data_IF_198581290431
#
_entry.id   IF_198581290431
#
_cell.length_a   1.000
_cell.length_b   1.000
_cell.length_c   1.000
_cell.angle_alpha   90.00
_cell.angle_beta   90.00
_cell.angle_gamma   90.00
#
_symmetry.space_group_name_H-M   'P 1'
#
loop_
_entity.id
_entity.type
_entity.pdbx_description
1 polymer ?
#
# COMPACT_ATOMS: atom_id res chain seq x y z
N UNK A 1 -4.62 13.97 -40.77
CA UNK A 1 -3.89 12.33 -39.82
C UNK A 1 -3.79 13.22 -38.54
N UNK A 2 -5.40 12.38 -38.34
CA UNK A 2 -5.44 12.42 -36.28
C UNK A 2 -4.78 11.48 -35.85
N UNK A 3 -3.74 11.51 -35.36
CA UNK A 3 -3.36 10.77 -34.31
C UNK A 3 -4.02 10.42 -32.80
N UNK A 4 -4.61 9.16 -32.93
CA UNK A 4 -5.31 9.42 -31.36
C UNK A 4 -4.45 9.53 -30.47
N UNK A 5 -4.22 10.23 -29.02
CA UNK A 5 -3.42 10.10 -28.36
C UNK A 5 -4.48 9.77 -27.21
N UNK A 6 -4.14 9.02 -26.33
CA UNK A 6 -4.29 8.68 -25.03
C UNK A 6 -4.43 9.16 -23.71
N UNK A 7 -5.56 9.45 -23.29
CA UNK A 7 -5.25 10.51 -22.07
C UNK A 7 -5.20 10.00 -20.88
N UNK A 8 -4.68 10.18 -19.89
CA UNK A 8 -5.23 9.21 -18.42
C UNK A 8 -5.99 8.77 -17.90
N UNK A 9 -7.13 10.16 -18.41
CA UNK A 9 -8.98 9.95 -18.26
C UNK A 9 -9.11 8.21 -19.12
N UNK A 10 -9.11 8.49 -20.69
CA UNK A 10 -9.11 7.33 -21.43
C UNK A 10 -8.29 5.64 -20.63
N UNK A 11 -7.40 5.36 -20.22
CA UNK A 11 -6.54 4.63 -19.81
C UNK A 11 -7.03 4.07 -18.43
N UNK A 12 -7.51 4.92 -18.22
CA UNK A 12 -8.29 4.45 -16.92
C UNK A 12 -9.59 3.97 -16.44
N UNK A 13 -10.44 4.29 -17.82
CA UNK A 13 -11.57 4.13 -18.12
C UNK A 13 -11.34 2.85 -19.25
N UNK A 14 -10.24 2.61 -19.75
CA UNK A 14 -10.37 0.97 -20.93
C UNK A 14 -9.67 0.17 -19.47
N UNK A 15 -8.82 0.40 -18.33
CA UNK A 15 -8.51 -0.15 -16.72
C UNK A 15 -9.72 -0.78 -16.38
N UNK A 16 -10.73 0.23 -16.33
CA UNK A 16 -11.98 -0.30 -15.62
C UNK A 16 -12.84 -0.70 -16.16
N UNK A 17 -13.05 -0.93 -17.84
CA UNK A 17 -14.14 -1.27 -18.39
C UNK A 17 -13.88 -2.97 -19.38
N UNK A 18 -12.34 -2.50 -19.58
CA UNK A 18 -12.18 -3.85 -20.31
C UNK A 18 -11.31 -4.94 -19.74
N UNK A 19 -9.74 -4.26 -18.45
CA UNK A 19 -9.04 -5.15 -18.32
C UNK A 19 -9.04 -5.74 -16.79
N UNK A 20 -10.36 -5.03 -15.88
CA UNK A 20 -10.35 -5.19 -14.70
C UNK A 20 -11.88 -6.42 -14.81
N UNK A 21 -12.48 -6.28 -16.24
CA UNK A 21 -13.64 -7.20 -15.89
C UNK A 21 -12.88 -8.77 -16.23
N UNK A 22 -12.53 -8.59 -17.43
CA UNK A 22 -11.19 -9.63 -17.80
C UNK A 22 -10.50 -10.17 -16.43
N UNK A 23 -9.94 -9.79 -15.99
CA UNK A 23 -8.71 -10.26 -14.62
C UNK A 23 -10.37 -10.76 -13.63
N UNK A 24 -11.01 -9.97 -12.89
CA UNK A 24 -11.87 -10.98 -12.27
C UNK A 24 -12.19 -11.57 -13.00
N UNK A 25 -12.94 -12.22 -13.96
CA UNK A 25 -13.18 -13.19 -14.35
C UNK A 25 -12.59 -14.55 -14.27
N UNK A 26 -11.19 -14.46 -14.67
CA UNK A 26 -10.08 -15.22 -14.54
C UNK A 26 -10.01 -15.57 -13.43
N UNK A 27 -9.56 -14.70 -12.45
CA UNK A 27 -9.18 -14.67 -11.22
C UNK A 27 -10.52 -15.51 -10.34
N UNK A 28 -11.49 -15.44 -10.46
CA UNK A 28 -12.80 -16.16 -10.33
C UNK A 28 -12.51 -17.40 -10.65
N UNK A 29 -12.12 -17.54 -12.03
CA UNK A 29 -12.04 -19.10 -12.23
C UNK A 29 -10.96 -20.19 -11.21
N UNK A 30 -9.29 -18.88 -11.27
CA UNK A 30 -8.43 -19.30 -10.10
C UNK A 30 -9.34 -20.28 -8.85
N UNK A 31 -9.91 -18.97 -8.43
CA UNK A 31 -10.63 -19.04 -6.63
C UNK A 31 -11.60 -20.72 -6.74
N UNK A 32 -12.00 -21.13 -7.79
CA UNK A 32 -12.83 -22.40 -7.83
C UNK A 32 -12.11 -23.47 -8.03
N UNK A 33 -10.70 -22.95 -8.87
CA UNK A 33 -9.69 -24.76 -9.31
C UNK A 33 -9.15 -24.69 -7.88
N UNK A 34 -8.34 -23.62 -7.05
CA UNK A 34 -7.79 -23.58 -5.83
C UNK A 34 -8.48 -22.97 -4.91
N UNK A 35 -9.39 -23.40 -4.11
CA UNK A 35 -10.30 -22.88 -2.93
C UNK A 35 -9.39 -21.76 -1.80
N UNK A 36 -8.44 -21.97 -1.64
CA UNK A 36 -7.26 -21.41 -0.59
C UNK A 36 -6.92 -20.36 -1.06
N UNK A 37 -7.19 -19.52 -2.66
CA UNK A 37 -6.22 -18.49 -3.11
C UNK A 37 -7.37 -17.43 -2.38
N UNK A 38 -8.49 -16.91 -2.34
CA UNK A 38 -8.84 -15.90 -1.22
C UNK A 38 -8.58 -15.48 -0.32
N UNK A 39 -8.28 -16.98 0.55
CA UNK A 39 -7.56 -16.85 1.90
C UNK A 39 -6.24 -15.71 1.79
N UNK A 40 -5.71 -16.76 1.02
CA UNK A 40 -4.28 -15.78 0.69
C UNK A 40 -3.83 -14.51 0.43
N UNK A 41 -5.07 -14.28 -1.13
CA UNK A 41 -4.91 -12.81 -1.27
C UNK A 41 -5.51 -11.57 -0.36
N UNK A 42 -6.22 -12.07 0.50
CA UNK A 42 -6.55 -11.12 1.75
C UNK A 42 -5.41 -11.16 2.69
N UNK A 43 -4.93 -11.98 2.63
CA UNK A 43 -3.95 -12.18 4.03
C UNK A 43 -2.79 -11.05 3.52
N UNK A 44 -2.15 -11.26 2.40
CA UNK A 44 -1.18 -10.70 1.53
C UNK A 44 -1.62 -8.83 1.56
N UNK A 45 -3.10 -8.84 0.91
CA UNK A 45 -3.40 -7.40 0.76
C UNK A 45 -3.41 -7.07 2.52
N UNK A 46 -4.18 -7.46 3.38
CA UNK A 46 -3.98 -7.07 5.05
C UNK A 46 -2.25 -6.68 5.15
N UNK A 47 -1.52 -7.52 4.85
CA UNK A 47 -0.20 -7.48 5.70
C UNK A 47 0.39 -6.27 4.54
N UNK A 48 0.12 -6.06 3.66
CA UNK A 48 0.67 -5.12 2.71
C UNK A 48 0.50 -3.52 3.19
N UNK A 49 -1.02 -3.94 3.96
CA UNK A 49 -1.26 -2.79 4.14
C UNK A 49 -0.98 -2.20 5.32
N UNK A 50 -1.10 -3.35 6.22
CA UNK A 50 -0.91 -2.95 7.69
C UNK A 50 1.02 -2.78 7.78
N UNK A 51 1.69 -2.92 6.62
CA UNK A 51 3.04 -2.59 6.66
C UNK A 51 3.06 -1.05 6.30
N UNK A 52 2.10 -0.49 6.17
CA UNK A 52 1.77 1.36 5.72
C UNK A 52 1.96 1.61 4.31
N UNK A 53 2.29 0.48 3.28
CA UNK A 53 2.72 0.29 2.22
C UNK A 53 1.59 0.51 0.91
N UNK A 54 0.24 0.89 1.36
CA UNK A 54 -0.94 0.73 0.82
C UNK A 54 -1.25 1.49 -0.24
N UNK A 55 -0.48 2.52 -0.06
CA UNK A 55 -0.66 3.56 -1.39
C UNK A 55 0.26 3.20 -2.92
N UNK A 56 0.95 1.96 -2.58
CA UNK A 56 1.82 1.61 -3.62
C UNK A 56 1.45 0.52 -4.51
N UNK A 57 0.62 -0.47 -3.81
CA UNK A 57 0.45 -1.37 -4.20
C UNK A 57 -1.31 -1.06 -4.60
N UNK A 58 -1.88 -1.66 -6.13
CA UNK A 58 -3.13 -1.97 -6.71
C UNK A 58 -3.45 -3.10 -6.12
N UNK A 59 -5.06 -3.36 -5.60
CA UNK A 59 -5.33 -5.08 -5.27
C UNK A 59 -5.29 -5.91 -6.19
N UNK A 60 -5.74 -5.33 -7.26
CA UNK A 60 -5.08 -6.38 -8.15
C UNK A 60 -3.75 -6.49 -8.58
N UNK A 61 -2.86 -5.72 -8.33
CA UNK A 61 -1.36 -6.20 -8.67
C UNK A 61 -0.75 -7.39 -7.67
N UNK A 62 -1.20 -7.12 -6.17
CA UNK A 62 -1.15 -8.21 -5.35
C UNK A 62 -1.90 -9.26 -5.28
N UNK A 63 -3.13 -9.44 -5.93
CA UNK A 63 -4.06 -10.49 -6.28
C UNK A 63 -3.15 -11.43 -7.64
N UNK A 64 -2.48 -11.09 -8.39
CA UNK A 64 -1.97 -11.53 -9.42
C UNK A 64 -0.04 -11.98 -9.34
N UNK A 65 0.24 -11.30 -8.02
CA UNK A 65 1.49 -11.91 -7.40
C UNK A 65 0.87 -12.95 -6.72
N UNK A 66 -0.21 -13.10 -5.68
CA UNK A 66 -0.75 -14.36 -5.10
C UNK A 66 -1.00 -15.42 -5.92
N UNK A 67 -1.18 -15.41 -7.66
CA UNK A 67 -2.23 -15.87 -8.15
C UNK A 67 -0.93 -16.77 -9.09
N UNK A 68 0.21 -15.94 -8.98
CA UNK A 68 1.57 -16.37 -9.44
C UNK A 68 1.95 -17.70 -8.21
N UNK A 69 1.53 -17.76 -7.69
CA UNK A 69 1.72 -19.10 -6.59
C UNK A 69 1.16 -20.56 -6.61
N UNK A 70 -0.04 -20.25 -7.59
CA UNK A 70 -1.06 -21.26 -7.56
C UNK A 70 -0.51 -21.50 -9.20
N UNK A 71 -0.52 -20.49 -10.09
CA UNK A 71 -0.08 -21.37 -11.46
C UNK A 71 0.86 -21.28 -11.77
N UNK A 72 2.23 -21.23 -10.68
CA UNK A 72 3.89 -21.31 -11.31
C UNK A 72 4.17 -22.11 -9.39
N UNK A 73 3.68 -23.19 -9.31
CA UNK A 73 3.98 -23.50 -7.25
C UNK A 73 5.60 -24.09 -7.50
N UNK A 74 5.89 -24.45 -8.73
CA UNK A 74 7.52 -24.69 -8.82
C UNK A 74 8.46 -23.76 -7.83
N UNK A 75 9.23 -24.62 -6.99
CA UNK A 75 9.59 -25.64 -6.73
C UNK A 75 8.53 -27.09 -5.97
N UNK A 76 7.75 -26.20 -5.47
CA UNK A 76 6.63 -26.47 -4.25
C UNK A 76 5.34 -27.13 -5.38
N UNK A 77 4.27 -27.38 -4.60
CA UNK A 77 2.87 -27.92 -4.72
C UNK A 77 2.12 -26.52 -4.69
N UNK A 78 0.96 -26.27 -5.48
CA UNK A 78 -0.08 -25.14 -5.25
C UNK A 78 -0.58 -25.02 -3.68
N UNK A 79 -0.77 -24.04 -3.21
CA UNK A 79 -0.91 -23.55 -1.79
C UNK A 79 -2.58 -24.42 -1.14
N UNK A 80 -2.16 -25.30 -0.35
CA UNK A 80 -3.72 -25.80 -0.16
C UNK A 80 -4.44 -25.11 1.39
N UNK A 81 -3.06 -24.44 1.87
CA UNK A 81 -3.93 -23.45 3.07
C UNK A 81 -3.45 -21.83 3.23
N UNK A 82 -4.26 -21.03 3.47
CA UNK A 82 -3.82 -19.95 3.18
C UNK A 82 -3.02 -19.41 4.07
N UNK A 83 -2.16 -20.08 5.43
CA UNK A 83 -0.88 -20.06 6.11
C UNK A 83 0.18 -20.46 4.95
N UNK A 84 0.31 -21.19 4.52
CA UNK A 84 1.21 -21.70 3.69
C UNK A 84 1.59 -20.73 2.44
N UNK A 85 -0.14 -20.20 1.55
CA UNK A 85 0.26 -19.26 0.47
C UNK A 85 1.25 -17.97 0.79
N UNK A 86 0.53 -17.74 2.41
CA UNK A 86 1.25 -16.40 2.86
C UNK A 86 2.30 -16.25 2.93
N UNK A 87 3.25 -17.76 3.69
CA UNK A 87 4.48 -17.65 3.68
C UNK A 87 4.88 -17.94 2.25
N UNK A 88 4.46 -18.64 1.66
CA UNK A 88 5.09 -18.08 -0.05
C UNK A 88 5.07 -17.05 -0.36
N UNK A 89 4.09 -16.18 -0.29
CA UNK A 89 4.09 -15.31 -0.82
C UNK A 89 4.96 -14.09 -0.11
N UNK A 90 5.12 -14.66 0.62
CA UNK A 90 6.52 -13.23 1.46
C UNK A 90 8.06 -14.24 0.52
N UNK A 91 8.08 -15.46 0.73
CA UNK A 91 9.33 -15.75 0.60
C UNK A 91 9.61 -15.53 -0.79
N UNK A 92 8.04 -15.69 -2.11
CA UNK A 92 8.32 -15.24 -3.23
C UNK A 92 8.82 -13.50 -3.22
N UNK A 93 8.10 -12.75 -2.69
CA UNK A 93 8.69 -11.46 -2.64
C UNK A 93 10.03 -10.98 -2.25
N UNK A 94 9.88 -11.86 -1.57
CA UNK A 94 11.67 -11.75 -0.72
C UNK A 94 13.12 -11.97 -1.64
N UNK A 95 12.41 -13.07 -2.60
CA UNK A 95 13.55 -13.98 -3.39
C UNK A 95 13.54 -13.30 -5.02
N UNK A 96 12.40 -13.11 -5.43
CA UNK A 96 12.25 -12.85 -6.61
C UNK A 96 12.68 -11.65 -7.30
N UNK A 97 13.56 -11.58 -8.31
CA UNK A 97 14.62 -10.87 -9.33
C UNK A 97 13.59 -9.84 -10.40
N UNK A 98 13.13 -8.49 -8.83
CA UNK A 98 12.52 -7.87 -9.64
C UNK A 98 12.87 -6.82 -10.95
N UNK A 99 13.92 -7.05 -10.78
CA UNK A 99 15.03 -5.93 -11.28
C UNK A 99 15.06 -6.68 -12.77
N UNK A 100 15.51 -7.94 -12.67
CA UNK A 100 15.94 -8.69 -14.12
C UNK A 100 14.86 -9.00 -14.79
N UNK A 101 13.57 -9.85 -14.07
CA UNK A 101 12.84 -10.67 -14.58
C UNK A 101 11.71 -10.00 -14.44
N UNK A 102 10.65 -10.16 -15.38
CA UNK A 102 9.17 -9.79 -14.98
C UNK A 102 8.31 -11.04 -14.50
N UNK A 103 7.44 -10.85 -13.95
CA UNK A 103 6.53 -11.91 -13.12
C UNK A 103 5.65 -12.37 -14.14
N UNK A 104 5.38 -13.21 -15.10
CA UNK A 104 4.60 -13.81 -15.97
C UNK A 104 3.27 -14.57 -15.06
N UNK A 105 2.09 -14.21 -15.12
CA UNK A 105 0.60 -14.92 -14.66
C UNK A 105 0.62 -15.51 -15.87
N UNK A 106 0.11 -16.56 -16.18
CA UNK A 106 -0.80 -17.25 -17.25
C UNK A 106 -2.05 -17.57 -16.63
N UNK A 107 -2.47 -16.94 -16.70
CA UNK A 107 -4.23 -17.16 -16.21
C UNK A 107 -4.68 -17.96 -17.63
N UNK A 108 -5.54 -19.25 -17.08
CA UNK A 108 -6.09 -19.99 -18.55
C UNK A 108 -5.33 -20.73 -19.02
N UNK A 109 -3.75 -20.67 -18.76
CA UNK A 109 -3.41 -20.79 -19.97
C UNK A 109 -3.18 -20.47 -21.21
N UNK A 110 -3.35 -18.88 -21.63
CA UNK A 110 -3.41 -18.16 -22.74
C UNK A 110 -2.31 -17.81 -23.58
N UNK A 111 -1.06 -17.82 -22.33
CA UNK A 111 0.15 -17.65 -23.24
C UNK A 111 0.97 -18.94 -23.38
N UNK A 112 1.05 -19.06 -24.67
CA UNK A 112 1.79 -20.40 -25.01
C UNK A 112 3.63 -20.47 -24.40
N UNK A 113 4.37 -21.21 -24.72
CA UNK A 113 5.50 -21.13 -24.03
C UNK A 113 6.65 -20.48 -24.85
N UNK A 114 6.78 -20.21 -25.98
CA UNK A 114 7.29 -19.63 -27.47
C UNK A 114 6.55 -17.92 -26.83
N UNK A 115 5.56 -17.54 -26.91
CA UNK A 115 5.22 -16.41 -26.12
C UNK A 115 5.66 -15.86 -24.93
N UNK A 116 6.17 -16.66 -23.65
CA UNK A 116 6.44 -16.35 -22.59
C UNK A 116 8.43 -16.14 -22.45
N UNK A 117 8.77 -16.98 -23.64
CA UNK A 117 10.28 -16.68 -23.89
C UNK A 117 10.51 -15.30 -24.94
N UNK A 118 9.60 -14.98 -25.75
CA UNK A 118 9.72 -13.93 -26.54
C UNK A 118 9.48 -12.28 -24.93
N UNK A 119 8.12 -12.68 -24.54
CA UNK A 119 8.40 -11.62 -23.18
C UNK A 119 9.68 -11.45 -22.47
N UNK A 120 10.11 -12.94 -22.34
CA UNK A 120 11.91 -12.59 -21.39
C UNK A 120 12.65 -11.96 -22.05
N UNK A 121 12.86 -12.35 -23.27
CA UNK A 121 14.42 -11.76 -24.11
C UNK A 121 13.96 -10.55 -24.35
N UNK A 122 12.73 -10.01 -24.84
CA UNK A 122 11.66 -8.71 -25.11
C UNK A 122 12.46 -8.12 -24.04
N UNK A 123 12.11 -8.16 -22.67
CA UNK A 123 11.92 -7.74 -21.29
C UNK A 123 13.12 -6.90 -20.66
N UNK A 124 14.37 -7.19 -21.12
CA UNK A 124 15.58 -6.28 -20.89
C UNK A 124 15.64 -5.04 -22.18
N UNK A 125 15.94 -5.12 -22.97
CA UNK A 125 15.74 -4.21 -24.20
C UNK A 125 14.63 -3.16 -23.68
N UNK A 126 13.11 -3.34 -22.88
CA UNK A 126 12.37 -2.13 -22.50
C UNK A 126 12.47 -2.11 -21.31
N UNK A 127 13.36 -2.60 -20.75
CA UNK A 127 13.54 -2.34 -19.04
C UNK A 127 13.31 -0.97 -18.99
N UNK A 128 14.20 -0.23 -19.48
CA UNK A 128 14.10 1.85 -19.12
C UNK A 128 12.58 2.14 -19.25
N UNK A 129 11.64 1.59 -19.61
CA UNK A 129 10.10 1.93 -19.80
C UNK A 129 9.39 1.63 -19.52
N UNK A 130 9.64 0.62 -18.50
CA UNK A 130 9.00 -0.34 -17.62
C UNK A 130 8.78 0.13 -15.91
N UNK A 131 7.84 -0.02 -15.36
CA UNK A 131 8.08 0.27 -14.16
C UNK A 131 8.78 -0.64 -13.42
N UNK A 132 9.07 -0.57 -12.04
CA UNK A 132 9.74 -1.30 -10.83
C UNK A 132 9.39 -2.76 -10.83
N UNK A 133 8.47 -2.59 -10.65
CA UNK A 133 7.71 -4.42 -10.79
C UNK A 133 6.80 -4.78 -11.90
N UNK A 134 6.88 -5.20 -12.61
CA UNK A 134 6.39 -5.93 -13.68
C UNK A 134 5.73 -6.91 -13.56
N UNK A 135 4.53 -7.43 -13.29
CA UNK A 135 3.92 -7.93 -14.05
C UNK A 135 3.09 -7.68 -15.63
N UNK A 136 3.25 -9.32 -15.92
CA UNK A 136 2.79 -9.85 -17.66
C UNK A 136 1.26 -10.86 -17.00
N UNK A 137 0.43 -10.52 -17.88
CA UNK A 137 -0.52 -11.56 -18.39
C UNK A 137 -0.78 -11.61 -19.54
N UNK A 138 -2.15 -12.57 -19.93
CA UNK A 138 -2.47 -12.59 -21.55
C UNK A 138 -2.90 -11.44 -22.03
N UNK A 139 -3.49 -10.65 -21.61
CA UNK A 139 -4.29 -9.75 -21.68
C UNK A 139 -3.75 -8.27 -21.82
N UNK A 140 -2.15 -8.44 -21.32
CA UNK A 140 -1.20 -7.04 -21.42
C UNK A 140 0.10 -7.96 -21.15
N UNK A 141 0.36 -7.69 -22.00
CA UNK A 141 1.72 -8.18 -22.57
C UNK A 141 3.32 -7.41 -22.97
N UNK A 142 3.06 -6.33 -22.80
CA UNK A 142 3.72 -5.18 -22.62
C UNK A 142 3.58 -3.68 -21.68
N UNK A 143 3.24 -3.51 -21.12
CA UNK A 143 2.72 -2.16 -20.64
C UNK A 143 3.28 -2.24 -18.80
N UNK A 144 2.05 -3.51 -18.63
CA UNK A 144 1.85 -3.87 -16.71
C UNK A 144 1.13 -3.39 -16.28
N UNK A 145 -0.04 -2.75 -16.56
CA UNK A 145 -1.30 -2.21 -16.39
C UNK A 145 -1.17 -1.97 -14.90
N UNK A 146 -1.61 -3.42 -14.14
CA UNK A 146 -1.66 -3.06 -12.79
C UNK A 146 0.07 -2.35 -12.05
N UNK A 147 0.55 -2.56 -12.70
CA UNK A 147 1.62 -1.85 -12.15
C UNK A 147 2.62 -0.63 -12.33
N UNK A 148 2.06 0.32 -13.41
CA UNK A 148 2.44 1.41 -14.24
C UNK A 148 2.40 1.99 -13.25
N UNK A 149 1.57 2.48 -12.36
CA UNK A 149 1.07 3.48 -11.53
C UNK A 149 2.33 3.69 -10.04
N UNK A 150 2.35 2.57 -10.09
CA UNK A 150 3.40 2.14 -8.91
C UNK A 150 3.35 0.83 -8.44
N UNK A 151 4.66 0.04 -7.67
CA UNK A 151 4.91 0.86 -6.33
C UNK A 151 6.66 1.73 -7.00
N UNK A 152 6.96 2.53 -6.44
CA UNK A 152 8.04 3.39 -6.27
C UNK A 152 9.52 2.29 -6.17
N UNK A 153 11.08 2.67 -6.25
CA UNK A 153 11.73 1.71 -6.26
C UNK A 153 12.03 1.23 -4.55
N UNK A 154 11.74 2.47 -3.99
CA UNK A 154 11.86 2.59 -2.33
C UNK A 154 10.50 2.06 -1.68
N UNK A 155 9.32 1.90 -2.30
CA UNK A 155 8.35 0.86 -1.61
C UNK A 155 8.81 -0.21 -1.76
N UNK A 156 9.06 -0.95 -2.94
CA UNK A 156 9.24 -2.12 -3.72
C UNK A 156 10.04 -2.70 -2.52
N UNK A 157 11.47 -2.47 -2.94
CA UNK A 157 12.21 -2.41 -1.46
C UNK A 157 12.20 -2.82 -0.35
N UNK A 158 11.17 -1.85 0.35
CA UNK A 158 10.87 -1.84 1.57
C UNK A 158 9.68 -2.77 1.74
N UNK A 159 9.38 -3.61 0.88
CA UNK A 159 8.01 -4.58 0.98
C UNK A 159 9.33 -5.53 0.87
N UNK A 160 10.40 -5.56 -0.01
CA UNK A 160 11.30 -6.90 0.07
C UNK A 160 11.78 -7.14 1.13
N UNK A 161 12.29 -6.12 2.13
CA UNK A 161 13.14 -6.45 3.06
C UNK A 161 12.15 -6.90 4.36
N UNK A 162 10.93 -6.17 4.59
CA UNK A 162 9.98 -6.64 5.37
C UNK A 162 9.57 -8.01 4.99
N UNK A 163 9.13 -8.75 3.90
CA UNK A 163 8.98 -9.79 3.59
C UNK A 163 10.10 -10.28 4.11
N UNK A 164 11.33 -10.35 3.80
CA UNK A 164 12.45 -10.96 4.03
C UNK A 164 12.89 -11.29 5.81
N UNK A 165 12.65 -10.02 6.67
CA UNK A 165 12.42 -10.13 7.89
C UNK A 165 11.05 -11.30 8.23
N UNK A 166 10.10 -11.13 7.90
CA UNK A 166 8.83 -11.79 8.25
C UNK A 166 8.63 -12.93 8.26
N UNK A 167 9.27 -13.67 7.57
CA UNK A 167 9.53 -15.08 7.10
C UNK A 167 9.81 -16.00 8.78
N UNK A 168 11.48 -15.51 9.20
CA UNK A 168 12.09 -16.38 10.10
C UNK A 168 11.12 -15.66 11.54
N UNK A 169 10.30 -14.56 11.33
CA UNK A 169 9.43 -14.37 12.62
C UNK A 169 8.53 -15.63 12.27
N UNK A 170 8.00 -15.52 11.53
CA UNK A 170 6.32 -16.57 11.18
C UNK A 170 7.16 -18.21 11.33
N UNK A 171 8.13 -18.62 10.72
CA UNK A 171 8.87 -20.08 10.92
C UNK A 171 9.44 -20.07 12.47
N UNK A 172 9.74 -19.56 13.10
CA UNK A 172 10.21 -19.38 14.74
C UNK A 172 8.59 -20.10 15.11
N UNK A 173 7.75 -18.71 14.60
CA UNK A 173 6.39 -18.93 15.86
C UNK A 173 5.63 -20.23 15.21
N UNK A 174 5.49 -20.79 13.96
CA UNK A 174 5.46 -22.35 13.37
C UNK A 174 5.79 -23.50 14.58
N UNK A 175 7.04 -23.72 14.58
CA UNK A 175 7.66 -24.52 14.85
C UNK A 175 7.54 -24.34 16.65
N UNK A 176 7.66 -23.48 17.29
CA UNK A 176 7.66 -23.28 18.54
C UNK A 176 5.81 -22.45 18.89
N UNK A 177 4.75 -23.27 18.87
CA UNK A 177 3.36 -21.99 19.32
C UNK A 177 2.96 -22.17 20.51
N UNK A 178 3.90 -22.92 21.58
CA UNK A 178 3.60 -22.28 22.69
C UNK A 178 4.96 -20.90 23.50
N UNK A 179 5.40 -20.84 22.55
CA UNK A 179 6.36 -19.69 22.90
C UNK A 179 5.95 -18.31 23.08
N UNK A 180 6.35 -17.58 23.78
CA UNK A 180 6.02 -16.04 24.09
C UNK A 180 5.77 -15.27 22.98
N UNK A 181 5.69 -15.89 21.76
CA UNK A 181 5.74 -14.56 20.78
C UNK A 181 4.24 -14.23 20.32
N UNK A 182 4.16 -13.17 19.63
CA UNK A 182 2.84 -12.83 19.55
C UNK A 182 2.83 -12.64 17.40
N UNK A 183 2.25 -13.53 16.96
CA UNK A 183 2.35 -13.71 15.27
C UNK A 183 2.16 -12.03 14.56
N UNK A 184 1.42 -11.71 15.30
CA UNK A 184 0.68 -10.22 14.92
C UNK A 184 1.69 -9.44 15.21
N UNK A 185 2.87 -9.15 15.43
CA UNK A 185 4.41 -8.66 15.08
C UNK A 185 4.65 -8.53 13.53
N UNK A 186 4.22 -9.47 12.71
CA UNK A 186 4.54 -9.27 11.43
C UNK A 186 3.21 -8.38 10.75
N UNK A 187 2.21 -8.58 10.80
CA UNK A 187 1.46 -7.25 10.71
C UNK A 187 1.82 -5.82 11.23
N UNK A 188 2.60 -5.35 12.40
CA UNK A 188 3.15 -4.47 12.77
C UNK A 188 3.96 -3.88 11.85
N UNK A 189 4.08 -2.32 11.91
CA UNK A 189 4.83 -1.99 10.85
C UNK A 189 5.77 -1.31 11.75
N UNK A 190 7.24 -1.14 10.85
CA UNK A 190 8.02 -0.52 12.04
C UNK A 190 7.86 0.88 12.40
N UNK A 191 7.98 1.70 13.25
CA UNK A 191 7.46 3.03 13.35
C UNK A 191 8.82 3.71 13.64
N UNK A 192 9.40 3.45 13.35
CA UNK A 192 11.27 4.14 13.12
C UNK A 192 11.69 4.46 12.60
N UNK A 193 11.04 4.38 11.31
CA UNK A 193 11.89 4.88 9.85
C UNK A 193 10.72 6.56 9.16
N UNK A 194 9.83 6.63 10.27
CA UNK A 194 8.93 7.50 9.95
C UNK A 194 9.79 8.79 10.81
N UNK A 195 9.51 10.46 10.14
CA UNK A 195 9.92 11.25 10.68
C UNK A 195 9.20 11.74 11.75
N UNK A 196 7.73 11.64 11.01
CA UNK A 196 6.77 11.96 12.15
C UNK A 196 5.43 10.84 12.39
N UNK A 197 4.89 10.67 13.69
CA UNK A 197 3.83 10.33 13.70
C UNK A 197 2.60 10.72 14.06
N UNK A 198 1.51 10.58 13.32
CA UNK A 198 0.27 11.27 13.10
C UNK A 198 -0.80 10.07 14.19
N UNK A 199 -0.92 9.97 15.87
CA UNK A 199 -1.73 9.81 16.23
C UNK A 199 -2.85 9.49 16.16
N UNK A 200 -3.93 8.89 15.60
CA UNK A 200 -5.87 8.89 15.46
C UNK A 200 -6.11 8.67 16.65
N UNK A 201 -7.36 9.10 17.08
CA UNK A 201 -8.16 8.87 18.01
C UNK A 201 -9.09 7.34 17.75
N UNK A 202 -9.24 6.31 18.18
CA UNK A 202 -9.59 5.04 18.25
C UNK A 202 -11.06 5.01 18.01
N UNK A 203 -11.93 6.00 18.47
CA UNK A 203 -13.29 6.19 18.53
C UNK A 203 -14.05 7.09 17.18
N UNK A 204 -12.60 7.22 16.37
CA UNK A 204 -13.55 7.55 15.19
C UNK A 204 -12.67 7.01 13.48
N UNK A 205 -12.35 5.98 14.06
CA UNK A 205 -12.06 4.87 13.18
C UNK A 205 -12.76 3.70 13.00
N UNK A 206 -13.33 3.54 11.92
CA UNK A 206 -14.85 3.04 11.77
C UNK A 206 -14.46 1.69 11.78
N UNK A 207 -13.33 1.57 11.30
CA UNK A 207 -12.67 -0.44 11.47
C UNK A 207 -11.77 -1.08 11.93
N UNK A 208 -11.59 0.25 13.02
CA UNK A 208 -10.45 -0.42 14.32
C UNK A 208 -11.65 -0.89 15.22
N UNK A 209 -12.76 -0.95 15.03
CA UNK A 209 -13.41 -1.61 15.97
C UNK A 209 -14.06 -2.68 15.30
N UNK A 210 -13.76 -3.39 13.80
CA UNK A 210 -14.64 -4.71 13.87
C UNK A 210 -12.96 -5.78 14.04
N UNK A 211 -13.94 -7.18 14.34
CA UNK A 211 -12.26 -7.80 15.03
C UNK A 211 -12.10 -8.68 14.45
N UNK A 212 -11.93 -8.14 12.91
CA UNK A 212 -11.55 -9.35 11.64
C UNK A 212 -10.87 -7.96 10.79
N UNK A 213 -10.25 -6.68 11.18
CA UNK A 213 -9.61 -6.00 10.47
C UNK A 213 -8.64 -5.24 10.74
N UNK A 214 -8.67 -4.91 12.25
CA UNK A 214 -7.69 -4.45 13.12
C UNK A 214 -7.05 -5.67 13.32
N UNK A 215 -5.29 -5.43 13.32
CA UNK A 215 -4.60 -6.55 13.72
C UNK A 215 -4.10 -6.63 15.33
N UNK A 216 -4.42 -5.14 16.17
CA UNK A 216 -4.70 -4.80 17.51
C UNK A 216 -6.44 -4.41 17.85
N UNK A 217 -7.04 -5.19 17.44
CA UNK A 217 -8.07 -5.10 17.88
C UNK A 217 -8.08 -4.31 20.05
N UNK A 218 -9.04 -3.81 20.42
CA UNK A 218 -9.65 -3.50 21.90
C UNK A 218 -10.29 -4.87 22.13
N UNK A 219 -9.96 -5.12 23.44
CA UNK A 219 -10.73 -6.23 23.80
C UNK A 219 -12.23 -5.94 24.24
N UNK A 220 -12.12 -4.65 24.09
CA UNK A 220 -13.22 -4.04 24.75
C UNK A 220 -14.50 -3.65 23.18
N UNK A 221 -14.97 -4.01 22.19
CA UNK A 221 -14.93 -3.79 20.62
C UNK A 221 -16.67 -3.34 21.39
N UNK A 222 -16.86 -2.25 21.93
CA UNK A 222 -17.95 -1.30 22.00
C UNK A 222 -18.72 -0.91 20.19
N UNK A 223 -19.32 -1.74 19.88
CA UNK A 223 -19.91 -1.65 18.47
C UNK A 223 -21.11 -0.57 18.60
N UNK A 224 -20.84 1.30 18.45
CA UNK A 224 -21.35 2.42 18.33
C UNK A 224 -22.16 1.72 16.98
N UNK A 225 -23.76 1.02 17.58
CA UNK A 225 -24.87 0.43 15.90
C UNK A 225 -25.70 -0.57 16.83
N UNK A 226 -25.12 -1.28 17.23
CA UNK A 226 -26.13 -1.93 18.12
C UNK A 226 -26.98 -1.21 19.42
N UNK A 227 -27.84 -0.74 18.59
CA UNK A 227 -29.16 -0.61 20.03
C UNK A 227 -29.53 -1.19 20.71
N UNK A 228 -29.77 -1.34 21.66
CA UNK A 228 -30.01 -2.63 22.82
C UNK A 228 -31.42 -2.63 22.18
N UNK A 229 -32.39 -1.20 21.78
CA UNK A 229 -33.76 -0.95 21.52
C UNK A 229 -33.77 -0.06 20.13
N UNK A 230 -34.55 -0.13 19.03
CA UNK A 230 -34.75 -0.19 18.66
C UNK A 230 -35.39 1.26 18.65
N UNK A 231 -34.61 2.62 18.72
CA UNK A 231 -35.05 3.60 18.92
C UNK A 231 -35.54 4.34 17.47
N UNK A 232 -36.85 5.35 17.88
CA UNK A 232 -37.43 5.93 16.86
C UNK A 232 -36.96 7.04 16.09
N UNK A 233 -35.91 6.52 15.30
CA UNK A 233 -34.71 7.23 14.35
C UNK A 233 -34.54 6.62 13.18
N UNK A 234 -35.90 6.78 12.23
CA UNK A 234 -35.49 6.39 10.92
C UNK A 234 -34.08 7.46 9.91
N UNK A 235 -33.06 7.40 11.12
CA UNK A 235 -31.44 8.26 10.25
C UNK A 235 -31.01 6.84 9.55
N UNK A 236 -31.14 7.19 8.35
CA UNK A 236 -30.22 6.27 7.41
C UNK A 236 -28.59 6.51 8.16
N UNK A 237 -27.88 5.11 7.99
CA UNK A 237 -26.57 5.20 8.44
C UNK A 237 -26.05 5.79 7.22
N UNK A 238 -25.08 6.95 7.68
CA UNK A 238 -24.14 7.86 7.01
C UNK A 238 -23.29 6.41 6.26
N UNK A 239 -23.35 6.48 4.88
CA UNK A 239 -22.84 5.10 4.35
C UNK A 239 -21.32 6.03 4.03
N UNK A 240 -20.28 5.29 4.11
CA UNK A 240 -18.54 5.45 3.43
C UNK A 240 -18.27 6.96 4.29
N UNK A 241 -18.88 6.86 5.63
CA UNK A 241 -17.93 7.54 6.78
C UNK A 241 -16.56 6.64 7.01
N UNK A 242 -15.71 7.76 6.65
CA UNK A 242 -13.97 7.11 6.90
C UNK A 242 -13.35 8.47 7.27
N UNK A 243 -13.50 9.17 8.23
CA UNK A 243 -12.64 10.17 8.71
C UNK A 243 -11.58 10.17 8.45
N UNK A 244 -10.57 9.08 8.48
CA UNK A 244 -9.27 8.93 8.92
C UNK A 244 -8.59 9.10 6.81
N UNK A 245 -9.68 8.10 6.24
CA UNK A 245 -9.32 8.65 4.73
C UNK A 245 -9.65 9.73 4.45
N UNK A 246 -10.56 10.48 4.68
CA UNK A 246 -10.47 12.13 4.20
C UNK A 246 -9.88 12.95 4.75
N UNK A 247 -9.43 12.82 6.00
CA UNK A 247 -8.49 13.43 6.50
C UNK A 247 -6.83 13.24 5.96
N UNK A 248 -6.46 11.77 5.79
CA UNK A 248 -5.57 11.47 4.62
C UNK A 248 -5.33 12.23 3.38
N UNK A 249 -6.66 12.39 2.72
CA UNK A 249 -6.68 12.95 1.28
C UNK A 249 -6.47 14.56 1.53
N UNK A 250 -7.12 15.22 2.31
CA UNK A 250 -6.63 16.42 2.83
C UNK A 250 -4.88 16.55 2.95
N UNK A 251 -4.91 16.06 3.76
CA UNK A 251 -3.26 16.48 4.06
C UNK A 251 -2.41 16.10 2.79
N UNK A 252 -2.32 14.99 1.77
CA UNK A 252 -2.14 14.51 0.50
C UNK A 252 -2.22 15.45 -0.17
N UNK A 253 -3.24 16.28 -0.70
CA UNK A 253 -3.53 17.50 -1.25
C UNK A 253 -3.27 18.73 -0.72
N UNK A 254 -3.08 18.65 0.79
CA UNK A 254 -2.14 20.19 1.16
C UNK A 254 -0.98 20.06 0.90
N UNK A 255 0.15 19.45 1.55
CA UNK A 255 1.11 19.10 2.11
C UNK A 255 1.85 17.37 1.07
N UNK A 256 1.11 17.14 0.24
CA UNK A 256 1.93 15.99 -0.56
C UNK A 256 3.37 16.44 -1.25
N UNK A 257 3.16 17.51 -2.02
CA UNK A 257 4.15 18.45 -1.70
C UNK A 257 5.98 18.32 -1.28
N UNK A 258 5.44 18.81 0.04
CA UNK A 258 6.58 18.50 0.98
C UNK A 258 6.90 17.22 2.12
N UNK A 259 5.54 16.31 2.07
CA UNK A 259 5.31 15.12 2.83
C UNK A 259 5.31 13.83 2.10
N UNK A 260 5.18 12.45 2.31
CA UNK A 260 4.74 11.46 2.29
C UNK A 260 4.05 10.94 3.46
N UNK A 261 2.59 10.77 2.82
CA UNK A 261 1.67 10.07 3.85
C UNK A 261 1.39 8.31 4.24
N UNK A 262 1.37 7.80 5.03
CA UNK A 262 1.08 6.22 4.73
C UNK A 262 0.33 6.16 5.84
N UNK A 263 -0.71 5.29 5.60
CA UNK A 263 -1.71 4.54 6.69
C UNK A 263 -2.24 3.34 6.08
N UNK A 264 -2.77 2.53 7.28
CA UNK A 264 -3.01 1.50 7.20
C UNK A 264 -5.00 1.61 6.77
N UNK A 265 -5.22 1.60 5.71
CA UNK A 265 -6.47 1.84 5.39
C UNK A 265 -7.52 0.98 6.25
N UNK A 266 -7.11 -0.17 6.99
CA UNK A 266 -7.82 -1.21 7.17
C UNK A 266 -8.53 -1.30 9.12
N UNK A 267 -7.72 0.02 9.42
CA UNK A 267 -8.15 0.34 10.44
C UNK A 267 -6.79 0.51 11.71
N UNK A 268 -6.02 1.25 10.83
CA UNK A 268 -4.64 1.33 11.67
C UNK A 268 -4.81 2.88 13.01
N UNK A 269 -4.15 3.42 13.76
CA UNK A 269 -4.19 3.80 14.18
C UNK A 269 -3.20 5.18 14.36
N UNK A 270 -2.34 5.08 13.08
CA UNK A 270 -1.21 5.60 13.32
C UNK A 270 -1.07 5.80 11.79
N UNK A 271 -0.70 7.01 11.43
CA UNK A 271 -0.59 7.72 9.92
C UNK A 271 1.13 8.16 10.19
N UNK A 272 2.09 7.35 9.04
CA UNK A 272 3.32 7.87 9.28
C UNK A 272 3.74 8.24 8.33
N UNK A 273 4.55 9.91 8.68
CA UNK A 273 4.61 11.09 7.01
C UNK A 273 6.83 10.88 7.65
N UNK A 274 6.91 10.54 6.25
CA UNK A 274 8.13 11.02 5.73
C UNK A 274 8.15 12.24 5.06
N UNK A 275 9.41 13.17 5.35
CA UNK A 275 9.60 14.22 4.80
C UNK A 275 10.10 14.14 3.30
N UNK A 276 10.12 14.93 2.17
CA UNK A 276 10.94 14.64 0.85
C UNK A 276 12.13 15.42 1.26
N UNK A 277 13.44 15.06 0.77
CA UNK A 277 14.77 15.40 0.91
C UNK A 277 15.05 16.56 0.34
N UNK A 278 14.33 17.20 -0.97
CA UNK A 278 13.71 18.12 -1.90
C UNK A 278 13.21 19.00 -1.74
N UNK A 279 12.41 19.06 -0.57
CA UNK A 279 11.31 20.12 0.02
C UNK A 279 12.23 21.09 0.97
N UNK A 280 13.48 20.45 1.86
CA UNK A 280 14.53 20.81 2.60
C UNK A 280 15.23 21.58 2.52
N UNK A 281 15.46 21.47 0.42
CA UNK A 281 16.52 22.46 0.06
C UNK A 281 15.88 24.07 -0.11
N UNK A 282 16.96 24.40 0.11
CA UNK A 282 16.95 25.81 0.74
C UNK A 282 16.33 26.73 -1.06
N UNK A 283 15.23 27.02 -1.26
CA UNK A 283 14.56 27.53 -2.54
C UNK A 283 14.55 29.20 -3.09
N UNK A 284 14.93 29.87 -3.92
CA UNK A 284 15.09 31.36 -3.52
C UNK A 284 13.24 31.26 -3.88
N UNK A 285 12.45 33.10 -3.25
CA UNK A 285 11.60 33.15 -3.08
C UNK A 285 10.55 33.24 -4.44
N UNK A 286 9.69 32.28 -4.40
CA UNK A 286 8.69 32.13 -5.38
C UNK A 286 7.11 32.42 -4.89
N UNK A 287 6.78 33.56 -5.38
CA UNK A 287 4.95 33.74 -4.99
C UNK A 287 4.22 32.19 -5.02
N UNK A 288 4.41 31.27 -5.91
CA UNK A 288 3.99 29.89 -6.13
C UNK A 288 4.16 28.79 -4.81
N UNK A 289 5.06 29.21 -4.45
CA UNK A 289 6.23 27.98 -3.55
C UNK A 289 5.94 28.53 -1.84
N UNK A 290 4.70 29.00 -1.55
CA UNK A 290 5.13 29.82 -0.24
C UNK A 290 4.73 28.76 0.80
N UNK A 291 3.55 28.05 0.24
CA UNK A 291 2.95 26.77 1.24
C UNK A 291 3.71 26.13 2.20
N UNK A 292 3.25 26.31 3.76
CA UNK A 292 4.10 25.64 4.36
C UNK A 292 5.58 25.77 4.74
N UNK A 293 5.90 27.14 4.28
CA UNK A 293 7.54 27.37 3.94
C UNK A 293 7.47 28.66 4.83
N UNK A 294 9.09 29.01 5.16
CA UNK A 294 9.06 30.12 5.98
C UNK A 294 10.18 31.18 5.17
N UNK A 295 10.62 32.31 5.14
CA UNK A 295 11.67 33.09 4.90
C UNK A 295 12.56 32.98 5.25
N UNK A 296 13.97 32.60 5.33
CA UNK A 296 15.05 32.96 6.16
C UNK A 296 16.16 33.59 5.66
N UNK A 297 17.04 33.88 6.00
CA UNK A 297 17.92 34.99 5.48
C UNK A 297 19.88 34.13 6.23
N UNK A 298 20.07 33.37 5.19
CA UNK A 298 21.03 32.65 4.88
C UNK A 298 22.20 33.18 4.34
N UNK A 299 23.53 33.65 5.34
CA UNK A 299 24.55 34.24 4.60
C UNK A 299 23.97 35.64 3.44
N UNK A 300 23.26 36.15 4.14
CA UNK A 300 22.93 37.33 3.06
C UNK A 300 21.56 37.75 2.06
N UNK A 301 21.54 36.23 1.87
CA UNK A 301 20.27 35.84 0.99
C UNK A 301 19.05 35.31 1.29
N UNK A 302 18.14 35.62 1.08
CA UNK A 302 16.24 35.36 1.39
C UNK A 302 16.18 33.92 0.62
N UNK A 303 16.12 33.15 1.57
CA UNK A 303 15.69 31.35 0.97
C UNK A 303 15.13 30.64 2.06
N UNK A 304 13.84 30.18 0.94
CA UNK A 304 12.76 29.42 1.76
C UNK A 304 13.20 28.47 2.14
N UNK A 305 12.28 27.90 3.43
CA UNK A 305 13.12 26.56 4.07
C UNK A 305 11.18 26.34 4.84
N UNK A 306 11.12 24.89 4.93
CA UNK A 306 10.07 24.28 5.34
C UNK A 306 9.82 24.94 6.69
N UNK A 307 8.43 25.06 6.97
CA UNK A 307 7.94 25.74 9.19
C UNK A 307 7.68 24.20 9.38
N UNK A 308 8.70 23.99 10.01
CA UNK A 308 8.00 22.72 10.38
C UNK A 308 7.30 22.45 11.71
N UNK A 309 7.36 23.59 12.48
CA UNK A 309 6.41 23.71 13.87
C UNK A 309 5.03 23.62 13.35
N UNK A 310 5.00 24.89 12.53
CA UNK A 310 3.51 25.48 11.74
C UNK A 310 3.13 24.50 10.85
N UNK A 311 3.79 23.64 10.12
CA UNK A 311 3.05 22.31 9.50
C UNK A 311 2.63 21.54 10.61
N UNK A 312 3.27 21.32 11.77
CA UNK A 312 2.45 20.57 12.73
C UNK A 312 1.24 20.57 13.66
N UNK A 313 1.89 21.81 13.95
CA UNK A 313 0.52 22.38 14.44
C UNK A 313 -1.15 22.84 13.26
N UNK A 314 -0.94 22.63 11.78
CA UNK A 314 -1.43 23.28 10.70
C UNK A 314 -2.31 21.43 11.23
N UNK A 315 -1.07 20.04 10.73
CA UNK A 315 -1.94 19.09 11.11
C UNK A 315 -2.21 18.70 12.06
N UNK A 316 -2.77 19.04 13.29
CA UNK A 316 -3.51 18.71 14.69
C UNK A 316 -4.85 19.62 14.22
N UNK A 317 -4.40 20.84 13.75
CA UNK A 317 -6.00 21.86 13.60
C UNK A 317 -6.64 21.31 12.39
N UNK A 318 -5.93 20.56 11.29
CA UNK A 318 -7.04 19.68 10.36
C UNK A 318 -7.30 18.77 10.86
N UNK A 319 -6.85 18.37 11.85
CA UNK A 319 -7.34 16.92 12.52
C UNK A 319 -7.87 16.84 13.80
N UNK A 320 -8.62 18.38 13.91
CA UNK A 320 -9.32 18.45 15.54
C UNK A 320 -10.60 17.46 15.84
N UNK A 321 -10.15 17.12 17.05
CA UNK A 321 -11.54 15.98 17.12
C UNK A 321 -11.01 14.64 16.78
N UNK A 322 -10.24 14.28 15.90
CA UNK A 322 -9.73 12.93 15.20
C UNK A 322 -8.46 12.51 15.78
N UNK A 323 -7.41 13.67 15.35
CA UNK A 323 -6.07 13.57 15.83
C UNK A 323 -5.62 13.74 17.52
N UNK A 324 -5.10 12.70 18.34
CA UNK A 324 -4.71 12.48 19.76
C UNK A 324 -3.72 13.18 19.99
N UNK A 325 -2.46 13.20 18.88
CA UNK A 325 -0.95 13.70 19.07
C UNK A 325 -0.40 13.31 17.40
N UNK A 326 0.45 14.72 17.41
CA UNK A 326 1.22 14.52 16.34
C UNK A 326 2.94 14.47 17.25
N UNK A 327 3.70 12.95 17.03
CA UNK A 327 4.75 13.34 17.70
C UNK A 327 6.12 13.18 16.66
N UNK A 328 6.85 13.97 16.61
CA UNK A 328 8.10 14.37 15.69
C UNK A 328 8.98 13.23 16.25
N UNK A 329 10.04 12.35 15.31
CA UNK A 329 10.45 11.25 15.88
C UNK A 329 12.31 11.34 15.53
N UNK A 330 12.42 12.29 14.29
CA UNK A 330 13.37 12.51 13.86
C UNK A 330 13.64 13.54 13.84
N UNK A 331 14.78 14.23 14.15
CA UNK A 331 15.61 15.96 14.13
C UNK A 331 16.22 15.74 12.55
N UNK A 332 16.42 15.19 12.01
CA UNK A 332 16.69 15.23 10.60
C UNK A 332 16.79 16.35 9.68
N UNK A 333 15.45 17.25 10.40
CA UNK A 333 14.96 18.32 9.30
C UNK A 333 15.69 19.52 10.70
N UNK A 334 16.10 19.66 11.70
CA UNK A 334 16.70 20.73 12.06
C UNK A 334 18.04 21.32 11.32
N UNK A 335 17.47 22.10 10.51
CA UNK A 335 18.59 22.82 9.11
C UNK A 335 19.17 24.12 9.61
#
# INVERSE_FOLDING_TARGET
MISLRDTPASLHLERETRHLPLLTSALHGLQQQHPAFSGVARLAKRWVRAQLLGAGFTDESLDLVVAALFLHPEPFTPPSSPQVGFLRFLFLVSTFDWKNNPLIVNLNNELTVEEQGEIRSGFLATRTQLPVMVIITPQDRKNSVWTQDGPTPQILQQLVVLAAEALPVLEKQLMDPQGPGDIRTVFRPPLDLYDVLIRLSPRHIPRHRQPRQAVDSPAASFCRGLLSEPGPTSLMPVLGYDPPQLYLAQLREAFGDLALFFYDQHGGEVIGVLWKPSSFQPQPFKASNVKGRMVTSRGGELVMVPNVEAILEDWAILGEGLVQAVEARSERWTV
#
